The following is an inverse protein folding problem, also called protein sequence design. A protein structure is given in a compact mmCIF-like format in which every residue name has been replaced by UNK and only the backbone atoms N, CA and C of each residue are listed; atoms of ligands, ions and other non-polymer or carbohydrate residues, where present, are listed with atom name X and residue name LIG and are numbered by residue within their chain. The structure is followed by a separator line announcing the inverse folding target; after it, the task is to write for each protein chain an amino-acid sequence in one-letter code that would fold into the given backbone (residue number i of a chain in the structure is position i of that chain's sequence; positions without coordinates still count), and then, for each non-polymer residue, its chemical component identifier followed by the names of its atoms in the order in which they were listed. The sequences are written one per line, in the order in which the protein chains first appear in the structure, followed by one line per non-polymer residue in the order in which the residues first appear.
data_IF_713981108528
#
_entry.id   IF_713981108528
#
_cell.length_a   1.000
_cell.length_b   1.000
_cell.length_c   1.000
_cell.angle_alpha   90.00
_cell.angle_beta   90.00
_cell.angle_gamma   90.00
#
_symmetry.space_group_name_H-M   'P 1'
#
loop_
_entity.id
_entity.type
_entity.pdbx_description
1 polymer ?
#
# COMPACT_ATOMS: atom_id res chain seq x y z
N UNK A 1 52.49 -22.46 16.64
CA UNK A 1 50.94 -22.72 16.51
C UNK A 1 50.30 -23.57 17.55
N UNK A 2 49.56 -22.50 18.19
CA UNK A 2 48.67 -23.46 19.16
C UNK A 2 47.84 -24.19 18.90
N UNK A 3 47.74 -24.88 19.11
CA UNK A 3 46.17 -26.58 18.88
C UNK A 3 45.09 -25.99 19.77
N UNK A 4 43.76 -25.91 18.84
CA UNK A 4 42.77 -25.10 19.31
C UNK A 4 41.82 -26.46 20.32
N UNK A 5 41.47 -26.35 20.87
CA UNK A 5 41.07 -27.29 21.88
C UNK A 5 39.12 -27.89 21.08
N UNK A 6 38.88 -28.89 20.97
CA UNK A 6 37.86 -29.50 20.96
C UNK A 6 36.72 -28.62 21.35
N UNK A 7 37.10 -28.30 22.68
CA UNK A 7 35.97 -27.81 23.75
C UNK A 7 36.19 -25.91 23.18
N UNK A 8 37.25 -25.33 22.28
CA UNK A 8 36.77 -24.34 21.71
C UNK A 8 36.00 -24.21 20.85
N UNK A 9 35.44 -25.30 19.56
CA UNK A 9 35.07 -25.91 18.65
C UNK A 9 33.39 -25.86 18.86
N UNK A 10 33.27 -26.74 20.13
CA UNK A 10 31.93 -27.01 20.83
C UNK A 10 31.51 -25.40 21.40
N UNK A 11 31.80 -24.52 22.07
CA UNK A 11 31.76 -23.32 22.26
C UNK A 11 31.29 -22.11 20.88
N UNK A 12 31.95 -22.85 19.76
CA UNK A 12 31.63 -21.91 18.61
C UNK A 12 30.38 -22.40 17.99
N UNK A 13 30.39 -23.44 17.91
CA UNK A 13 28.78 -24.40 17.06
C UNK A 13 28.16 -23.95 17.95
N UNK A 14 28.25 -23.77 19.20
CA UNK A 14 26.86 -23.98 20.57
C UNK A 14 26.76 -22.29 20.17
N UNK A 15 27.86 -21.53 19.82
CA UNK A 15 27.47 -19.89 20.17
C UNK A 15 26.31 -18.87 19.10
N UNK A 16 26.29 -20.12 18.25
CA UNK A 16 26.19 -19.31 17.22
C UNK A 16 24.04 -18.84 17.61
N UNK A 17 23.62 -17.73 17.51
CA UNK A 17 22.19 -17.46 17.33
C UNK A 17 21.38 -18.79 17.99
N UNK A 18 21.30 -17.98 19.52
CA UNK A 18 19.90 -18.09 20.29
C UNK A 18 19.14 -16.75 19.51
N UNK A 19 18.30 -17.09 18.53
CA UNK A 19 17.03 -16.35 18.16
C UNK A 19 16.36 -16.25 19.55
N UNK A 20 16.43 -15.18 20.62
CA UNK A 20 15.60 -14.84 21.29
C UNK A 20 14.69 -14.30 20.76
N UNK A 21 13.36 -15.70 20.56
CA UNK A 21 12.06 -15.02 20.08
C UNK A 21 11.63 -14.14 21.10
N UNK A 22 12.12 -13.18 21.22
CA UNK A 22 11.28 -11.92 21.49
C UNK A 22 9.92 -11.95 21.72
N UNK A 23 9.32 -12.41 22.54
CA UNK A 23 7.99 -12.46 22.62
C UNK A 23 6.97 -10.95 22.06
N UNK A 24 6.17 -11.07 21.06
CA UNK A 24 5.50 -9.94 20.68
C UNK A 24 5.47 -8.63 21.84
N UNK A 25 5.37 -6.99 21.71
CA UNK A 25 5.25 -6.93 23.36
C UNK A 25 3.38 -6.96 23.08
N UNK A 26 2.70 -6.92 24.16
CA UNK A 26 1.13 -7.54 23.96
C UNK A 26 0.79 -6.24 23.37
N UNK A 27 1.28 -4.91 22.62
CA UNK A 27 0.66 -3.36 22.15
C UNK A 27 0.56 -4.14 20.70
N UNK A 28 1.65 -4.99 20.27
CA UNK A 28 1.63 -5.70 18.89
C UNK A 28 0.63 -6.62 18.82
N UNK A 29 0.78 -7.92 19.31
CA UNK A 29 -0.79 -8.28 19.18
C UNK A 29 -1.83 -8.18 19.38
N UNK A 30 -2.45 -7.17 20.23
CA UNK A 30 -3.61 -6.27 20.36
C UNK A 30 -3.83 -5.66 19.03
N UNK A 31 -2.70 -5.27 18.78
CA UNK A 31 -2.94 -4.24 17.30
C UNK A 31 -2.93 -5.51 16.06
N UNK A 32 -2.85 -7.01 15.89
CA UNK A 32 -2.83 -7.53 15.06
C UNK A 32 -4.24 -7.91 14.91
N UNK A 33 -4.61 -8.19 16.61
CA UNK A 33 -6.60 -8.19 16.56
C UNK A 33 -6.93 -6.96 16.23
N UNK A 34 -6.67 -6.10 16.43
CA UNK A 34 -7.51 -5.36 15.89
C UNK A 34 -7.79 -4.91 14.43
N UNK A 35 -7.01 -5.28 13.51
CA UNK A 35 -6.77 -5.54 12.40
C UNK A 35 -7.16 -6.88 11.98
N UNK A 36 -7.52 -7.82 12.61
CA UNK A 36 -8.53 -8.48 12.26
C UNK A 36 -9.76 -8.46 12.52
N UNK A 37 -10.31 -8.15 13.31
CA UNK A 37 -11.67 -7.52 13.14
C UNK A 37 -12.25 -6.69 12.46
N UNK A 38 -10.78 -5.20 12.35
CA UNK A 38 -11.50 -4.53 11.09
C UNK A 38 -11.70 -4.89 9.75
N UNK A 39 -10.98 -6.25 9.24
CA UNK A 39 -10.86 -7.38 8.06
C UNK A 39 -12.14 -7.89 8.38
N UNK A 40 -12.49 -8.77 9.36
CA UNK A 40 -13.83 -9.05 9.48
C UNK A 40 -14.90 -9.02 9.68
N UNK A 41 -14.87 -7.78 10.43
CA UNK A 41 -16.62 -6.94 10.31
C UNK A 41 -16.50 -6.41 8.46
N UNK A 42 -15.53 -6.03 7.84
CA UNK A 42 -15.77 -5.67 6.49
C UNK A 42 -16.05 -6.39 5.88
N UNK A 43 -15.51 -8.07 5.62
CA UNK A 43 -15.69 -9.11 5.10
C UNK A 43 -17.17 -9.36 5.64
N UNK A 44 -17.65 -9.37 6.26
CA UNK A 44 -19.18 -9.71 6.75
C UNK A 44 -20.67 -8.80 6.55
N UNK A 45 -19.99 -7.72 6.15
CA UNK A 45 -20.83 -6.40 5.35
C UNK A 45 -21.02 -6.89 4.08
N UNK A 46 -19.72 -7.52 3.35
CA UNK A 46 -19.81 -7.95 2.07
C UNK A 46 -21.15 -8.61 1.59
N UNK A 47 -21.39 -8.22 0.22
CA UNK A 47 -22.70 -9.00 -0.59
C UNK A 47 -21.94 -10.26 -0.95
N UNK A 48 -22.82 -11.22 -1.11
CA UNK A 48 -22.57 -12.81 -1.29
C UNK A 48 -21.97 -12.44 -2.80
N UNK A 49 -22.19 -11.77 -4.11
CA UNK A 49 -22.03 -11.36 -4.93
C UNK A 49 -20.31 -10.66 -5.30
N UNK A 50 -19.68 -9.99 -3.96
CA UNK A 50 -19.04 -9.30 -4.23
C UNK A 50 -17.68 -9.53 -4.39
N UNK A 51 -16.69 -9.32 -4.74
CA UNK A 51 -15.41 -9.88 -4.59
C UNK A 51 -14.60 -10.17 -3.32
N UNK A 52 -13.94 -11.56 -2.53
CA UNK A 52 -13.51 -11.19 -1.99
C UNK A 52 -12.45 -10.22 -1.41
N UNK A 53 -12.74 -9.83 -0.30
CA UNK A 53 -12.45 -9.09 0.51
C UNK A 53 -10.44 -9.54 0.58
N UNK A 54 -9.62 -8.67 0.36
CA UNK A 54 -8.39 -9.45 0.76
C UNK A 54 -7.47 -8.39 1.79
N UNK A 55 -6.41 -9.05 2.43
CA UNK A 55 -5.42 -7.63 3.36
C UNK A 55 -4.29 -7.72 2.43
N UNK A 56 -3.45 -6.62 2.27
CA UNK A 56 -2.19 -6.69 1.72
C UNK A 56 -1.03 -5.44 3.00
N UNK A 57 -0.14 -5.69 2.96
CA UNK A 57 1.38 -5.28 3.12
C UNK A 57 1.55 -4.46 1.99
N UNK A 58 1.68 -3.15 2.13
CA UNK A 58 2.48 -2.14 1.05
C UNK A 58 3.78 -2.09 1.55
N UNK A 59 5.11 -2.89 1.29
CA UNK A 59 6.31 -2.25 1.11
C UNK A 59 6.71 -1.42 0.28
N UNK A 60 7.46 -0.19 1.08
CA UNK A 60 8.75 0.67 0.05
C UNK A 60 9.46 0.24 -1.19
N UNK A 61 10.01 -1.32 -0.65
CA UNK A 61 10.75 -2.36 -1.69
C UNK A 61 10.80 -3.61 -1.25
N UNK A 62 10.86 -4.30 -2.67
CA UNK A 62 11.11 -5.97 -1.99
C UNK A 62 12.64 -6.12 -1.73
N UNK A 63 13.82 -5.73 -2.11
CA UNK A 63 15.04 -5.82 -2.69
C UNK A 63 15.39 -5.34 -0.98
N UNK A 64 16.38 -6.20 -0.43
CA UNK A 64 17.17 -6.07 0.42
C UNK A 64 15.84 -4.86 1.63
N UNK A 65 14.92 -5.47 1.86
CA UNK A 65 13.86 -5.81 2.86
C UNK A 65 13.62 -7.01 3.65
N UNK A 66 14.11 -6.69 4.94
CA UNK A 66 14.38 -7.47 6.24
C UNK A 66 12.52 -8.53 6.37
N UNK A 67 11.44 -7.64 6.04
CA UNK A 67 10.16 -8.50 6.07
C UNK A 67 9.87 -8.65 4.79
N UNK A 68 10.43 -8.98 3.66
CA UNK A 68 10.23 -9.54 2.22
C UNK A 68 11.20 -10.71 2.24
N UNK A 69 12.23 -10.50 2.71
CA UNK A 69 13.00 -11.57 2.86
C UNK A 69 12.23 -12.71 4.01
N UNK A 70 11.90 -12.32 4.90
CA UNK A 70 11.03 -13.10 6.29
C UNK A 70 9.51 -13.72 5.32
N UNK A 71 8.86 -12.93 4.55
CA UNK A 71 7.24 -13.11 4.13
C UNK A 71 7.99 -14.02 2.92
N UNK A 72 9.38 -14.18 2.62
CA UNK A 72 9.43 -15.03 1.31
C UNK A 72 9.74 -16.52 2.17
N UNK A 73 10.29 -16.47 3.30
CA UNK A 73 11.02 -17.87 3.83
C UNK A 73 9.22 -18.66 4.43
N UNK A 74 8.08 -17.52 4.80
CA UNK A 74 7.23 -17.84 6.08
C UNK A 74 6.04 -18.16 4.61
N UNK A 75 5.91 -17.44 3.92
CA UNK A 75 4.90 -17.08 3.16
C UNK A 75 5.20 -17.26 1.25
N UNK A 76 5.55 -18.02 0.78
CA UNK A 76 6.23 -18.14 -0.32
C UNK A 76 5.57 -17.51 -1.28
N UNK A 77 4.11 -18.69 -1.06
CA UNK A 77 2.67 -18.16 -2.29
C UNK A 77 2.88 -16.50 -2.24
N UNK A 78 2.82 -15.68 -1.31
CA UNK A 78 2.24 -14.48 -0.87
C UNK A 78 3.33 -13.81 -1.64
N UNK A 79 4.64 -13.97 -1.55
CA UNK A 79 5.53 -13.17 -1.68
C UNK A 79 5.72 -13.60 -3.46
N UNK A 80 5.63 -14.74 -4.16
CA UNK A 80 5.18 -14.90 -5.83
C UNK A 80 4.26 -13.97 -6.47
N UNK A 81 3.06 -13.90 -5.65
CA UNK A 81 1.48 -13.15 -5.77
C UNK A 81 1.75 -11.63 -5.34
N UNK A 82 3.30 -11.14 -5.04
CA UNK A 82 3.44 -9.66 -4.83
C UNK A 82 3.04 -8.84 -6.00
N UNK A 83 2.74 -7.49 -5.93
CA UNK A 83 3.13 -6.86 -7.48
C UNK A 83 3.69 -5.79 -7.39
N UNK A 84 4.44 -5.51 -7.76
CA UNK A 84 5.25 -4.45 -7.56
C UNK A 84 4.38 -2.76 -8.55
N UNK A 85 4.52 -1.91 -7.89
CA UNK A 85 4.33 -0.71 -8.36
C UNK A 85 5.12 -0.15 -9.86
N UNK A 86 3.74 -0.19 -10.92
CA UNK A 86 4.55 0.03 -12.19
C UNK A 86 4.62 1.76 -12.14
N UNK A 87 6.21 1.88 -11.85
CA UNK A 87 6.81 2.98 -12.03
C UNK A 87 8.07 3.28 -13.20
N UNK A 88 8.17 4.24 -14.04
CA UNK A 88 9.34 4.08 -15.07
C UNK A 88 10.53 4.26 -14.31
N UNK A 89 10.67 5.09 -13.10
CA UNK A 89 11.30 5.18 -12.64
C UNK A 89 12.50 4.02 -12.31
N UNK A 90 11.92 3.33 -11.72
CA UNK A 90 12.12 1.85 -11.49
C UNK A 90 12.47 0.76 -12.93
N UNK A 91 11.83 0.93 -14.10
CA UNK A 91 11.88 0.25 -14.91
C UNK A 91 13.67 -0.69 -15.33
N UNK A 92 13.72 -2.10 -15.08
CA UNK A 92 14.77 -2.72 -14.93
C UNK A 92 15.06 -3.14 -13.36
N UNK A 93 14.41 -2.30 -12.45
CA UNK A 93 14.97 -2.51 -11.07
C UNK A 93 13.98 -2.51 -10.25
N UNK A 94 12.61 -3.38 -10.99
CA UNK A 94 11.38 -3.50 -9.96
C UNK A 94 10.94 -4.30 -8.90
N UNK A 95 12.67 -4.73 -8.15
CA UNK A 95 12.69 -5.15 -6.71
C UNK A 95 13.12 -4.06 -5.71
N UNK A 96 13.10 -2.46 -6.34
CA UNK A 96 13.53 -1.90 -5.76
C UNK A 96 12.34 -0.55 -5.38
N UNK A 97 11.42 -0.87 -6.67
CA UNK A 97 10.38 -0.32 -6.26
C UNK A 97 9.24 -0.90 -5.05
N UNK A 98 8.17 0.03 -4.58
CA UNK A 98 7.60 -0.35 -4.15
C UNK A 98 6.72 -1.46 -3.99
N UNK A 99 5.88 -2.28 -3.37
CA UNK A 99 5.04 -3.71 -3.62
C UNK A 99 4.07 -3.34 -2.53
N UNK A 100 2.87 -4.22 -3.59
CA UNK A 100 1.54 -4.87 -2.97
C UNK A 100 1.80 -6.16 -2.87
N UNK A 101 2.14 -6.99 -1.34
CA UNK A 101 1.65 -8.24 -1.38
C UNK A 101 0.81 -9.13 -0.26
N UNK A 102 0.26 -9.43 -0.87
CA UNK A 102 -0.94 -10.33 -0.15
C UNK A 102 -0.48 -10.86 1.59
N UNK A 103 -1.60 -10.59 2.00
CA UNK A 103 -1.46 -11.20 3.03
C UNK A 103 -2.22 -12.33 3.56
N UNK A 104 -1.70 -13.74 3.87
CA UNK A 104 -2.19 -15.30 4.07
C UNK A 104 -3.55 -14.57 5.13
N UNK A 105 -4.90 -15.33 4.87
CA UNK A 105 -5.99 -14.88 5.78
C UNK A 105 -5.61 -15.60 7.18
N UNK A 106 -4.78 -16.57 7.19
CA UNK A 106 -3.99 -17.20 8.45
C UNK A 106 -3.34 -16.11 9.76
N UNK A 107 -2.97 -15.14 8.96
CA UNK A 107 -2.33 -14.12 10.18
C UNK A 107 -3.60 -13.00 10.06
N UNK A 108 -4.46 -13.00 9.79
CA UNK A 108 -5.56 -12.23 10.48
C UNK A 108 -6.88 -13.45 10.77
N UNK A 109 -7.09 -13.94 11.67
CA UNK A 109 -8.06 -14.80 12.39
C UNK A 109 -9.20 -14.26 12.88
N UNK A 110 -10.13 -15.16 12.34
CA UNK A 110 -11.63 -14.59 12.84
C UNK A 110 -11.90 -14.84 14.23
N UNK A 111 -11.40 -12.94 14.98
CA UNK A 111 -11.84 -14.09 16.61
C UNK A 111 -10.19 -14.30 17.22
N UNK A 112 -9.73 -15.61 17.76
CA UNK A 112 -9.09 -15.67 18.52
C UNK A 112 -8.13 -16.54 17.65
N UNK A 113 -7.06 -16.77 18.06
CA UNK A 113 -5.95 -18.09 17.32
C UNK A 113 -6.43 -18.83 17.64
N UNK A 114 -7.33 -20.33 16.79
CA UNK A 114 -7.80 -21.20 17.23
C UNK A 114 -7.04 -22.22 16.88
N UNK A 115 -6.09 -22.05 16.08
CA UNK A 115 -5.02 -23.34 15.85
C UNK A 115 -3.33 -22.64 15.53
N UNK A 116 -2.27 -23.90 16.09
CA UNK A 116 -1.27 -23.33 16.44
C UNK A 116 -0.64 -22.16 14.87
N UNK A 117 -1.02 -22.91 13.81
CA UNK A 117 -0.60 -22.33 12.57
C UNK A 117 -0.83 -20.98 12.64
N UNK A 118 -2.19 -20.23 13.18
CA UNK A 118 -2.53 -18.76 12.95
C UNK A 118 -2.33 -17.97 13.91
N UNK A 119 -2.31 -19.03 15.66
CA UNK A 119 -1.07 -18.27 16.44
C UNK A 119 0.42 -18.09 15.99
N UNK A 120 0.79 -18.69 14.95
CA UNK A 120 2.27 -18.85 14.75
C UNK A 120 2.12 -17.24 13.41
N UNK A 121 1.54 -17.76 12.78
CA UNK A 121 1.39 -16.30 12.24
C UNK A 121 0.82 -14.80 12.35
N UNK A 122 -0.25 -14.77 13.21
CA UNK A 122 -0.19 -13.46 14.03
C UNK A 122 0.67 -12.88 14.92
N UNK A 123 2.09 -13.89 15.69
CA UNK A 123 3.07 -13.80 16.38
C UNK A 123 4.09 -12.97 14.99
N UNK A 124 4.74 -14.10 13.82
CA UNK A 124 5.35 -13.29 12.88
C UNK A 124 4.85 -11.90 12.53
N UNK A 125 3.24 -12.07 12.68
CA UNK A 125 2.81 -10.62 12.00
C UNK A 125 2.83 -9.32 13.32
N UNK A 126 3.20 -9.65 13.92
CA UNK A 126 3.14 -8.83 15.57
C UNK A 126 4.72 -8.36 15.64
N UNK A 127 5.82 -9.17 15.43
CA UNK A 127 7.35 -9.43 14.79
C UNK A 127 7.61 -8.22 13.99
N UNK A 128 6.68 -8.10 13.21
CA UNK A 128 6.78 -7.23 11.45
C UNK A 128 6.54 -5.73 12.00
N UNK A 129 5.47 -5.90 12.66
CA UNK A 129 4.48 -4.49 13.05
C UNK A 129 5.38 -3.85 14.16
N UNK A 130 5.99 -4.60 14.99
CA UNK A 130 6.86 -3.94 16.14
C UNK A 130 8.20 -3.35 15.55
N UNK A 131 8.79 -4.32 14.58
CA UNK A 131 9.81 -4.01 13.89
C UNK A 131 9.77 -2.32 13.10
N UNK A 132 8.59 -2.59 12.38
CA UNK A 132 8.07 -0.94 11.71
C UNK A 132 7.51 0.24 12.91
N UNK A 133 7.15 -0.41 14.10
CA UNK A 133 6.79 0.69 15.11
C UNK A 133 8.24 1.26 15.94
N UNK A 134 9.57 0.33 15.41
CA UNK A 134 10.94 0.87 15.78
C UNK A 134 11.37 1.83 14.76
N UNK A 135 11.14 1.35 13.41
CA UNK A 135 11.27 2.40 12.87
C UNK A 135 10.94 3.45 12.00
N UNK A 136 9.66 3.71 12.65
CA UNK A 136 8.86 4.88 12.29
C UNK A 136 9.51 6.32 12.82
N UNK A 137 10.14 6.08 13.81
CA UNK A 137 10.51 7.27 14.55
C UNK A 137 12.16 7.91 13.81
N UNK A 138 12.78 6.53 13.05
CA UNK A 138 13.82 7.23 12.07
C UNK A 138 13.43 8.10 10.90
N UNK A 139 13.06 9.25 10.92
CA UNK A 139 13.09 9.97 9.41
C UNK A 139 13.34 10.22 8.84
N UNK A 140 14.96 9.65 8.01
CA UNK A 140 15.75 9.33 7.72
C UNK A 140 15.90 7.67 7.01
N UNK A 141 15.59 6.97 7.84
CA UNK A 141 15.57 5.75 7.41
C UNK A 141 14.93 5.27 6.11
N UNK A 142 15.13 4.29 5.53
CA UNK A 142 13.99 3.28 4.73
C UNK A 142 12.43 2.46 6.09
N UNK A 143 11.51 2.86 5.32
CA UNK A 143 10.48 2.42 6.31
C UNK A 143 10.34 0.98 5.16
N UNK A 144 10.51 -0.28 6.05
CA UNK A 144 10.58 -1.52 5.00
C UNK A 144 8.85 -2.06 4.58
N UNK A 145 7.78 -1.28 5.83
CA UNK A 145 6.72 -1.43 5.89
C UNK A 145 5.98 -0.29 5.72
N UNK A 146 5.25 0.26 4.72
CA UNK A 146 4.36 1.32 4.62
C UNK A 146 3.06 1.36 5.03
N UNK A 147 2.43 0.08 4.56
CA UNK A 147 0.87 0.12 5.42
C UNK A 147 0.70 -1.67 4.99
N UNK A 148 -1.14 -1.22 5.80
CA UNK A 148 -1.52 -2.84 5.50
C UNK A 148 -3.30 -1.79 4.83
N UNK A 149 -3.40 -2.52 3.67
CA UNK A 149 -4.25 -2.42 3.08
C UNK A 149 -5.32 -3.38 2.84
N UNK A 150 -6.54 -3.04 2.60
CA UNK A 150 -7.59 -3.97 2.36
C UNK A 150 -8.58 -3.56 1.57
N UNK A 151 -8.87 -4.21 0.56
CA UNK A 151 -9.32 -4.66 -1.07
C UNK A 151 -9.74 -5.38 -1.40
N UNK A 152 -11.17 -5.48 -2.22
CA UNK A 152 -11.52 -6.73 -3.10
C UNK A 152 -11.05 -6.80 -4.54
N UNK A 153 -10.17 -5.52 -4.97
CA UNK A 153 -9.57 -5.74 -6.29
C UNK A 153 -8.25 -6.60 -5.75
N UNK A 154 -7.47 -6.78 -6.67
CA UNK A 154 -6.39 -7.27 -7.12
C UNK A 154 -4.70 -6.83 -6.48
N UNK A 155 -3.77 -7.41 -5.93
CA UNK A 155 -2.46 -6.91 -5.47
C UNK A 155 -2.14 -5.80 -7.09
N UNK A 156 -2.26 -6.30 -8.01
CA UNK A 156 -1.93 -5.45 -9.54
C UNK A 156 -2.79 -4.40 -9.59
N UNK A 157 -4.26 -4.38 -9.05
CA UNK A 157 -5.00 -3.36 -9.53
C UNK A 157 -4.81 -2.17 -8.67
N UNK A 158 -4.39 -2.93 -6.83
CA UNK A 158 -4.19 -2.06 -5.94
C UNK A 158 -2.84 -0.86 -6.17
N UNK A 159 -1.71 -2.17 -6.85
CA UNK A 159 -0.72 -0.81 -7.38
C UNK A 159 -0.38 -0.48 -8.23
N UNK A 160 -1.23 -0.65 -9.37
CA UNK A 160 -1.62 0.03 -10.38
C UNK A 160 -2.37 1.54 -10.19
N UNK A 161 -2.98 1.22 -9.04
CA UNK A 161 -3.73 2.65 -8.34
C UNK A 161 -2.38 3.76 -7.49
N UNK A 162 -2.02 2.84 -6.99
CA UNK A 162 -1.30 3.80 -6.19
C UNK A 162 0.03 4.41 -7.25
N UNK A 163 0.35 3.76 -8.53
CA UNK A 163 0.93 4.41 -9.67
C UNK A 163 0.72 5.97 -10.27
N UNK A 164 -0.90 5.43 -10.55
CA UNK A 164 -1.93 6.91 -10.69
C UNK A 164 -1.62 7.88 -10.29
N UNK A 165 -1.89 7.61 -8.69
CA UNK A 165 -1.29 8.69 -8.09
C UNK A 165 0.00 9.04 -8.26
N UNK A 166 0.76 8.39 -8.33
CA UNK A 166 2.34 9.14 -8.70
C UNK A 166 2.52 9.66 -9.33
N UNK A 167 2.05 9.79 -10.88
CA UNK A 167 2.35 11.28 -12.01
C UNK A 167 1.14 12.33 -11.42
N UNK A 168 2.01 13.35 -11.46
CA UNK A 168 1.49 14.68 -11.22
C UNK A 168 1.51 15.64 -12.13
N UNK A 169 0.75 16.07 -12.30
CA UNK A 169 1.24 17.35 -13.20
C UNK A 169 1.22 18.90 -12.52
N UNK A 170 2.52 19.67 -12.59
CA UNK A 170 1.95 21.23 -11.94
C UNK A 170 0.34 21.69 -12.71
N UNK A 171 0.12 22.53 -11.76
CA UNK A 171 -1.04 23.33 -12.75
C UNK A 171 -0.42 24.28 -14.00
N UNK A 172 -1.18 24.03 -15.21
CA UNK A 172 -0.62 24.38 -16.28
C UNK A 172 0.63 23.88 -16.82
N UNK A 173 1.13 23.12 -16.27
CA UNK A 173 2.28 22.30 -16.64
C UNK A 173 2.37 21.29 -17.75
N UNK A 174 2.79 21.07 -18.91
CA UNK A 174 3.37 19.26 -19.10
C UNK A 174 3.68 18.60 -18.27
N UNK A 175 4.95 18.70 -17.58
CA UNK A 175 6.01 17.82 -16.99
C UNK A 175 5.10 17.07 -15.80
N UNK A 176 5.12 16.21 -16.19
CA UNK A 176 5.05 14.89 -14.52
C UNK A 176 6.24 15.26 -13.80
N UNK A 177 5.70 15.42 -12.19
CA UNK A 177 6.39 15.04 -10.98
C UNK A 177 6.41 14.09 -10.34
N UNK A 178 6.93 13.09 -10.01
CA UNK A 178 6.83 11.99 -9.43
C UNK A 178 6.41 12.35 -7.88
N UNK A 179 5.69 11.82 -7.28
CA UNK A 179 5.25 12.02 -5.93
C UNK A 179 5.12 10.68 -5.35
N UNK A 180 5.83 10.15 -4.22
CA UNK A 180 5.54 8.80 -3.16
C UNK A 180 4.27 8.80 -2.66
N UNK A 181 3.31 8.08 -3.28
CA UNK A 181 2.21 8.32 -2.61
C UNK A 181 2.00 7.28 -1.69
N UNK A 182 2.96 5.79 -1.76
CA UNK A 182 3.16 5.08 -0.63
C UNK A 182 3.51 5.39 0.47
N UNK A 183 4.64 6.43 0.46
CA UNK A 183 5.11 7.17 1.70
C UNK A 183 4.49 7.41 2.44
N UNK A 184 3.96 6.51 3.60
CA UNK A 184 2.68 7.00 4.90
C UNK A 184 2.48 8.57 5.44
N UNK A 185 3.52 9.34 5.11
CA UNK A 185 3.29 10.51 5.52
C UNK A 185 3.01 11.49 4.82
N UNK A 186 2.62 10.92 3.68
CA UNK A 186 2.00 11.46 2.54
C UNK A 186 0.50 11.56 2.50
N UNK A 187 -0.16 10.41 2.86
CA UNK A 187 -1.52 10.01 3.50
C UNK A 187 -1.48 10.90 4.31
N UNK A 188 -1.22 10.62 5.37
CA UNK A 188 -1.38 11.30 6.99
C UNK A 188 -1.43 12.36 6.90
N UNK A 189 -0.90 13.42 5.60
CA UNK A 189 -0.90 14.59 5.68
C UNK A 189 -2.33 15.25 4.73
N UNK A 190 -2.16 14.22 3.87
CA UNK A 190 -3.60 15.11 2.71
C UNK A 190 -4.97 14.62 3.00
N UNK A 191 -4.65 13.57 3.13
CA UNK A 191 -5.65 12.69 4.78
C UNK A 191 -6.84 14.23 5.06
N UNK A 192 -6.45 14.36 6.11
CA UNK A 192 -7.52 15.06 6.75
C UNK A 192 -7.93 16.47 5.74
N UNK A 193 -7.07 17.16 4.62
CA UNK A 193 -7.57 18.37 3.63
C UNK A 193 -8.64 17.35 2.66
N UNK A 194 -8.71 16.49 2.52
CA UNK A 194 -9.60 15.97 1.20
C UNK A 194 -11.28 15.99 2.04
N UNK A 195 -11.87 16.24 0.99
CA UNK A 195 -13.14 16.03 1.10
C UNK A 195 -13.60 14.75 0.98
N UNK A 196 -15.01 14.18 1.14
CA UNK A 196 -15.14 13.00 1.25
C UNK A 196 -15.14 12.35 -0.53
N UNK A 197 -15.32 13.06 -1.31
CA UNK A 197 -15.14 12.73 -2.33
C UNK A 197 -13.51 12.35 -2.99
N UNK A 198 -13.08 13.54 -2.63
CA UNK A 198 -11.74 13.17 -2.46
C UNK A 198 -11.05 12.18 -2.38
N UNK A 199 -10.94 11.77 -0.84
CA UNK A 199 -11.11 10.80 0.47
C UNK A 199 -11.29 9.42 -0.78
N UNK A 200 -12.24 9.40 -1.07
CA UNK A 200 -12.93 8.36 -2.02
C UNK A 200 -12.23 8.02 -3.60
N UNK A 201 -12.13 9.30 -3.93
CA UNK A 201 -10.77 9.17 -5.56
C UNK A 201 -9.26 8.85 -5.02
N UNK A 202 -8.80 9.42 -4.05
CA UNK A 202 -7.50 8.97 -3.68
C UNK A 202 -7.68 7.80 -2.63
N UNK A 203 -8.44 6.83 -2.09
CA UNK A 203 -7.86 5.76 -1.67
C UNK A 203 -8.29 4.72 -2.81
N UNK A 204 -9.56 4.98 -3.65
CA UNK A 204 -9.93 4.21 -4.70
C UNK A 204 -10.21 2.41 -4.70
N UNK A 205 -9.47 1.88 -5.13
CA UNK A 205 -10.18 0.30 -4.89
C UNK A 205 -9.87 0.13 -3.42
N UNK A 206 -8.99 0.96 -2.22
CA UNK A 206 -9.03 0.64 -1.17
C UNK A 206 -9.67 0.89 -0.46
N UNK A 207 -9.97 -0.27 0.65
CA UNK A 207 -11.47 0.19 1.54
C UNK A 207 -10.44 1.24 2.98
N UNK A 208 -9.83 0.10 3.41
CA UNK A 208 -8.86 0.93 4.74
C UNK A 208 -7.42 0.68 4.33
N UNK A 209 -6.86 2.06 4.76
CA UNK A 209 -5.53 2.30 4.91
C UNK A 209 -4.87 2.08 6.21
N UNK A 210 -3.92 1.17 6.85
CA UNK A 210 -3.19 1.29 8.18
C UNK A 210 -1.75 1.78 7.93
N UNK A 211 -1.18 2.65 8.59
CA UNK A 211 -0.02 3.11 8.95
C UNK A 211 0.48 3.53 10.01
N UNK A 212 2.11 3.45 10.21
CA UNK A 212 2.30 4.32 11.41
C UNK A 212 2.83 5.38 11.00
N UNK A 213 2.33 6.63 12.30
CA UNK A 213 2.97 8.04 12.38
C UNK A 213 4.10 8.06 12.50
N UNK A 214 4.49 8.86 11.33
CA UNK A 214 5.85 9.14 11.30
C UNK A 214 6.13 10.86 12.13
N UNK A 215 6.85 10.91 12.65
CA UNK A 215 7.42 12.41 12.71
C UNK A 215 7.85 13.48 11.59
N UNK A 216 6.89 14.17 11.56
CA UNK A 216 7.65 15.67 10.50
C UNK A 216 7.70 16.61 10.94
N UNK A 217 7.85 17.21 12.01
CA UNK A 217 7.94 18.65 12.35
C UNK A 217 9.54 18.96 12.23
N UNK A 218 10.24 19.64 12.32
CA UNK A 218 11.72 20.49 12.43
C UNK A 218 12.59 19.38 13.41
N UNK A 219 13.28 18.97 12.98
CA UNK A 219 14.39 18.20 13.79
C UNK A 219 14.38 18.71 14.74
N UNK A 220 14.25 18.16 15.86
CA UNK A 220 14.38 18.52 17.30
C UNK A 220 16.53 18.16 16.91
N UNK A 221 17.05 19.51 18.15
CA UNK A 221 18.82 18.83 18.18
C UNK A 221 19.12 17.90 18.78
N UNK A 222 18.40 16.95 19.81
CA UNK A 222 18.68 15.83 19.48
C UNK A 222 18.55 14.83 18.40
N UNK A 223 17.31 14.91 17.98
CA UNK A 223 17.17 14.23 17.01
C UNK A 223 18.26 13.53 16.08
N UNK A 224 19.25 14.88 15.96
CA UNK A 224 20.04 14.91 14.95
C UNK A 224 21.62 14.25 15.13
N UNK A 225 21.76 13.64 16.80
CA UNK A 225 23.20 13.08 17.20
C UNK A 225 22.69 11.43 17.30
N UNK A 226 21.32 10.76 17.72
CA UNK A 226 21.37 9.54 17.67
C UNK A 226 21.21 8.95 16.01
N UNK A 227 22.00 8.24 15.73
CA UNK A 227 22.31 7.31 14.83
C UNK A 227 22.25 5.75 15.86
N UNK A 228 21.46 5.43 16.98
CA UNK A 228 20.93 4.33 17.67
C UNK A 228 19.69 3.89 17.65
N UNK A 229 19.27 2.68 18.21
CA UNK A 229 17.94 2.69 17.85
C UNK A 229 17.07 3.35 19.05
N UNK A 230 16.20 4.04 18.52
CA UNK A 230 15.34 5.37 19.69
C UNK A 230 14.20 4.20 20.19
N UNK A 231 14.56 3.87 21.84
CA UNK A 231 13.66 3.31 22.04
C UNK A 231 12.77 4.78 22.74
N UNK A 232 11.81 4.89 22.04
CA UNK A 232 10.72 5.46 21.98
C UNK A 232 9.45 4.71 22.66
N UNK A 233 8.31 5.45 23.13
CA UNK A 233 6.89 4.60 23.24
C UNK A 233 6.34 4.04 21.28
N UNK A 234 6.00 3.23 21.15
CA UNK A 234 5.57 2.24 19.83
C UNK A 234 4.75 3.75 19.34
N UNK A 235 5.05 3.89 17.99
CA UNK A 235 4.72 4.73 17.20
C UNK A 235 3.09 4.75 16.88
N UNK A 236 2.05 5.37 17.35
CA UNK A 236 0.97 5.75 17.21
C UNK A 236 0.27 4.98 15.53
N UNK A 237 -0.73 4.64 15.42
CA UNK A 237 -1.28 3.95 14.52
C UNK A 237 -2.38 5.08 13.53
N UNK A 238 -1.89 5.40 11.95
CA UNK A 238 -2.63 6.43 11.31
C UNK A 238 -3.95 5.19 10.59
N UNK A 239 -5.51 5.61 10.28
CA UNK A 239 -6.47 5.08 9.65
C UNK A 239 -7.04 6.13 8.55
N UNK A 240 -7.23 5.33 7.41
CA UNK A 240 -7.80 6.06 6.47
C UNK A 240 -9.02 5.07 5.97
N UNK A 241 -10.00 5.31 5.82
CA UNK A 241 -10.90 4.51 5.85
C UNK A 241 -12.10 5.15 4.53
N UNK A 242 -12.51 4.12 3.59
CA UNK A 242 -13.60 4.80 2.95
C UNK A 242 -14.57 5.46 3.18
N UNK A 243 -15.48 6.49 3.20
CA UNK A 243 -16.09 7.67 3.31
C UNK A 243 -17.30 6.80 3.05
N UNK A 244 -18.38 6.60 4.21
CA UNK A 244 -19.50 6.17 4.21
C UNK A 244 -20.48 6.72 3.65
N UNK A 245 -20.60 6.67 1.93
CA UNK A 245 -21.95 7.65 1.91
C UNK A 245 -23.04 7.02 3.01
N UNK A 246 -23.41 8.30 3.68
CA UNK A 246 -24.77 7.80 3.96
C UNK A 246 -25.43 7.62 3.17
N UNK A 247 -26.90 6.64 2.83
CA UNK A 247 -27.88 7.23 1.81
C UNK A 247 -28.80 7.44 2.71
N UNK A 248 -28.99 8.65 1.70
CA UNK A 248 -30.15 9.85 1.93
C UNK A 248 -31.13 8.67 1.74
N UNK A 249 -32.32 8.41 2.85
CA UNK A 249 -33.62 7.89 2.49
C UNK A 249 -34.12 9.03 1.77
N UNK A 250 -33.99 9.52 0.45
CA UNK A 250 -34.98 10.22 -0.11
C UNK A 250 -36.18 9.18 -0.06
N UNK A 251 -37.11 10.16 0.61
CA UNK A 251 -38.38 9.10 0.81
C UNK A 251 -39.47 9.17 -0.53
N UNK A 252 -39.80 7.66 -0.18
CA UNK A 252 -41.26 7.28 -1.29
C UNK A 252 -41.23 7.51 -2.46
N UNK A 253 -41.21 6.79 -3.73
CA UNK A 253 -41.80 7.15 -4.78
C UNK A 253 -41.12 6.10 -5.91
N UNK A 254 -41.95 4.73 -5.85
CA UNK A 254 -41.98 3.79 -6.97
C UNK A 254 -39.94 3.22 -7.46
N UNK A 255 -40.08 1.67 -6.80
CA UNK A 255 -38.73 1.14 -7.34
C UNK A 255 -38.91 0.76 -8.73
N UNK A 256 -37.68 1.09 -9.17
CA UNK A 256 -37.37 0.13 -10.21
C UNK A 256 -35.93 -0.88 -9.57
N UNK A 257 -35.49 -1.51 -10.35
CA UNK A 257 -34.49 -2.53 -9.66
C UNK A 257 -33.27 -1.75 -10.24
N UNK A 258 -32.37 -2.02 -9.04
CA UNK A 258 -31.03 -1.90 -9.36
C UNK A 258 -30.05 -2.86 -10.15
N UNK A 259 -30.48 -2.95 -11.49
CA UNK A 259 -29.50 -3.53 -12.73
C UNK A 259 -28.60 -2.72 -13.36
N UNK A 260 -28.95 -1.42 -13.69
CA UNK A 260 -28.64 -0.81 -15.19
C UNK A 260 -27.28 0.82 -14.85
N UNK A 261 -27.27 0.51 -13.27
CA UNK A 261 -26.13 1.75 -13.29
C UNK A 261 -24.65 1.07 -12.90
N UNK A 262 -23.75 -0.24 -12.92
CA UNK A 262 -23.06 -0.38 -13.67
C UNK A 262 -22.28 -0.51 -15.09
N UNK A 263 -23.28 -0.34 -15.92
CA UNK A 263 -23.54 -0.40 -17.48
C UNK A 263 -22.61 1.27 -18.25
N UNK A 264 -23.28 2.43 -17.58
CA UNK A 264 -23.19 3.17 -17.69
C UNK A 264 -21.77 4.09 -17.76
N UNK A 265 -20.46 3.66 -16.74
CA UNK A 265 -19.41 4.08 -16.83
C UNK A 265 -18.74 3.17 -17.91
N UNK A 266 -19.27 2.33 -18.44
CA UNK A 266 -18.36 1.17 -19.28
C UNK A 266 -18.67 1.78 -21.43
N UNK A 267 -20.07 2.89 -21.32
CA UNK A 267 -19.93 3.39 -22.90
C UNK A 267 -19.60 4.72 -22.62
N UNK A 268 -18.67 5.37 -22.51
CA UNK A 268 -18.04 6.20 -22.94
C UNK A 268 -16.80 6.61 -22.98
N UNK A 269 -16.06 5.65 -24.42
CA UNK A 269 -15.01 5.82 -24.42
C UNK A 269 -15.19 4.74 -25.86
N UNK A 270 -16.10 5.57 -27.13
CA UNK A 270 -15.40 5.22 -28.20
C UNK A 270 -16.38 6.10 -29.07
N UNK A 271 -15.90 7.00 -30.08
CA UNK A 271 -16.40 7.61 -31.51
C UNK A 271 -17.04 9.05 -31.30
N UNK A 272 -16.27 9.91 -31.70
CA UNK A 272 -16.56 10.70 -32.87
C UNK A 272 -14.89 11.68 -33.09
N UNK A 273 -14.59 11.44 -34.55
CA UNK A 273 -15.29 11.19 -35.97
C UNK A 273 -14.49 11.84 -36.96
N UNK A 274 -13.62 10.99 -37.69
CA UNK A 274 -13.05 11.50 -38.98
C UNK A 274 -14.21 11.81 -39.98
N UNK A 275 -14.47 13.21 -40.31
CA UNK A 275 -14.67 13.21 -41.69
C UNK A 275 -14.87 14.97 -41.92
N UNK A 276 -14.26 15.73 -42.68
CA UNK A 276 -14.68 17.14 -43.63
C UNK A 276 -13.72 16.87 -43.99
N UNK A 277 -13.42 16.64 -45.74
CA UNK A 277 -13.13 17.19 -46.87
C UNK A 277 -14.40 17.48 -47.70
N UNK A 278 -13.98 19.24 -48.32
CA UNK A 278 -14.32 18.86 -49.52
C UNK A 278 -14.80 20.65 -49.87
N UNK A 279 -13.90 21.25 -50.26
CA UNK A 279 -14.11 22.43 -50.82
C UNK A 279 -14.61 24.18 -50.33
N UNK A 280 -14.35 25.58 -50.64
CA UNK A 280 -14.38 25.77 -52.20
C UNK A 280 -13.45 26.71 -52.05
N UNK A 281 -12.48 27.50 -53.33
CA UNK A 281 -12.15 28.93 -53.32
C UNK A 281 -11.38 29.12 -53.88
N UNK A 282 -11.76 29.23 -55.30
CA UNK A 282 -10.85 30.07 -56.95
C UNK A 282 -9.95 30.73 -56.24
N UNK A 283 -9.03 31.39 -56.51
CA UNK A 283 -8.37 32.54 -57.15
C UNK A 283 -7.39 32.11 -58.37
N UNK A 284 -7.78 32.32 -59.74
CA UNK A 284 -6.60 32.98 -60.65
C UNK A 284 -5.97 34.75 -60.27
N UNK A 285 -4.81 34.02 -60.84
CA UNK A 285 -3.84 35.55 -61.65
C UNK A 285 -2.95 35.02 -62.23
N UNK A 286 -3.20 34.86 -63.77
CA UNK A 286 -2.20 34.50 -64.20
C UNK A 286 -1.29 35.99 -64.39
N UNK A 287 -0.44 35.90 -64.73
CA UNK A 287 0.53 36.78 -65.70
C UNK A 287 2.09 36.50 -65.16
N UNK A 288 2.50 36.05 -66.70
CA UNK A 288 3.50 36.70 -67.31
C UNK A 288 5.05 37.21 -67.05
N UNK A 289 5.94 36.61 -67.89
CA UNK A 289 6.37 35.98 -68.84
C UNK A 289 7.81 35.98 -68.68
N UNK A 290 8.79 35.12 -69.43
CA UNK A 290 9.83 35.28 -69.90
C UNK A 290 11.55 35.03 -69.28
N UNK A 291 12.24 34.47 -69.60
CA UNK A 291 13.56 34.48 -69.63
C UNK A 291 14.40 33.75 -68.43
#
# INVERSE_FOLDING_TARGET
MRHRTLAELEQTLLGSSSGQTVEPPPDAVARCQEFAAAYHSRKHQQAPEDRPLRAYLLLDRWDDSAVAAQLTEVWPEAAESRAAVPDTFYAGREGEAPCVVPLPEIALPDGGTNTLAQARAQEILAEWLQAASRQAHKRLAPQDLCAMLFSTDSADWVAQHLAKLGFQYAPGGTSVRMFRYQDPRVMQRVWPELSAAQQSMWLGPIQIWWSLIQPWGPWAPEDLMESGERTGPPADWFKAEQPTVPVEKTGGGDAKPIAERRAVARSTCIGLGASELGGIGERKNARDTTA
#
